data_IF_632634542087
#
_entry.id   IF_632634542087
#
_cell.length_a   1.000
_cell.length_b   1.000
_cell.length_c   1.000
_cell.angle_alpha   90.00
_cell.angle_beta   90.00
_cell.angle_gamma   90.00
#
_symmetry.space_group_name_H-M   'P 1'
#
loop_
_entity.id
_entity.type
_entity.pdbx_description
1 polymer ?
#
# COMPACT_ATOMS: atom_id res chain seq x y z
N UNK A 1 -55.45 -2.81 31.68
CA UNK A 1 -54.24 -2.53 30.97
C UNK A 1 -53.63 -1.21 31.49
N UNK A 2 -52.83 -1.18 32.06
CA UNK A 2 -52.23 0.13 32.09
C UNK A 2 -50.70 0.95 31.85
N UNK A 3 -50.94 1.32 30.68
CA UNK A 3 -49.47 2.14 30.10
C UNK A 3 -48.85 3.24 30.64
N UNK A 4 -48.10 2.76 32.02
CA UNK A 4 -47.29 3.84 32.46
C UNK A 4 -46.31 4.47 31.38
N UNK A 5 -46.45 5.77 30.76
CA UNK A 5 -45.80 6.44 29.81
C UNK A 5 -44.43 6.51 30.91
N UNK A 6 -43.39 5.89 31.00
CA UNK A 6 -42.24 6.68 31.57
C UNK A 6 -41.82 7.98 30.86
N UNK A 7 -42.27 9.66 31.48
CA UNK A 7 -41.56 10.24 30.94
C UNK A 7 -39.85 10.62 31.21
N UNK A 8 -39.32 10.51 29.95
CA UNK A 8 -37.81 10.17 29.91
C UNK A 8 -37.42 12.30 30.24
N UNK A 9 -37.17 12.65 31.57
CA UNK A 9 -36.24 13.75 32.24
C UNK A 9 -35.17 13.68 30.98
N UNK A 10 -35.30 15.06 30.30
CA UNK A 10 -33.97 15.32 29.73
C UNK A 10 -32.52 15.16 30.91
N UNK A 11 -31.53 14.84 30.13
CA UNK A 11 -30.38 15.15 30.73
C UNK A 11 -29.40 16.24 31.42
N UNK A 12 -29.36 17.03 32.51
CA UNK A 12 -29.36 18.30 33.17
C UNK A 12 -28.02 18.56 31.59
N UNK A 13 -27.86 19.79 31.42
CA UNK A 13 -27.40 20.36 30.61
C UNK A 13 -25.93 20.31 31.09
N UNK A 14 -24.43 20.24 30.51
CA UNK A 14 -23.24 20.41 31.54
C UNK A 14 -23.00 21.64 31.81
N UNK A 15 -22.86 22.27 33.16
CA UNK A 15 -22.49 23.17 33.14
C UNK A 15 -21.35 23.54 32.29
N UNK A 16 -21.59 25.00 31.62
CA UNK A 16 -20.92 25.45 30.69
C UNK A 16 -19.33 25.71 31.40
N UNK A 17 -18.58 25.00 31.52
CA UNK A 17 -17.11 25.59 32.21
C UNK A 17 -16.74 26.55 31.61
N UNK A 18 -16.38 27.37 31.63
CA UNK A 18 -16.39 28.71 31.42
C UNK A 18 -14.87 28.56 30.67
N UNK A 19 -14.39 28.04 29.93
CA UNK A 19 -12.81 27.82 29.46
C UNK A 19 -12.09 29.22 29.51
N UNK A 20 -11.32 29.52 30.02
CA UNK A 20 -10.57 31.07 30.20
C UNK A 20 -9.89 31.19 29.24
N UNK A 21 -10.33 31.52 27.85
CA UNK A 21 -9.86 31.91 26.71
C UNK A 21 -8.39 32.29 26.83
N UNK A 22 -8.42 33.43 27.51
CA UNK A 22 -7.38 34.09 27.73
C UNK A 22 -6.36 33.64 28.65
N UNK A 23 -6.27 32.54 29.71
CA UNK A 23 -5.72 31.48 30.12
C UNK A 23 -5.16 30.60 29.08
N UNK A 24 -5.39 30.19 28.06
CA UNK A 24 -5.41 29.02 27.36
C UNK A 24 -4.27 29.83 25.85
N UNK A 25 -4.47 30.95 26.05
CA UNK A 25 -3.58 32.00 25.01
C UNK A 25 -2.43 32.07 25.34
N UNK A 26 -2.46 32.31 26.93
CA UNK A 26 -1.24 32.57 27.88
C UNK A 26 -0.77 31.65 27.63
N UNK A 27 -0.80 30.35 27.68
CA UNK A 27 -0.17 29.32 27.90
C UNK A 27 0.11 28.48 26.39
N UNK A 28 -0.10 29.05 25.33
CA UNK A 28 -0.13 28.63 23.84
C UNK A 28 1.10 29.63 23.67
N UNK A 29 0.86 30.96 23.86
CA UNK A 29 2.13 31.45 23.93
C UNK A 29 3.68 31.42 24.72
N UNK A 30 3.56 30.66 25.91
CA UNK A 30 4.41 30.61 26.77
C UNK A 30 4.98 29.12 25.93
N UNK A 31 4.74 27.84 25.38
CA UNK A 31 4.71 27.23 24.48
C UNK A 31 5.51 27.34 23.24
N UNK A 32 5.10 28.69 22.52
CA UNK A 32 5.68 29.04 21.51
C UNK A 32 7.21 29.03 21.90
N UNK A 33 7.01 30.17 22.82
CA UNK A 33 8.27 31.19 23.39
C UNK A 33 9.29 30.03 23.69
N UNK A 34 8.83 28.71 24.47
CA UNK A 34 10.32 27.61 24.67
C UNK A 34 10.46 27.28 23.23
N UNK A 35 9.58 26.54 22.71
CA UNK A 35 9.91 26.08 21.64
C UNK A 35 11.08 27.10 20.29
N UNK A 36 10.75 28.31 20.49
CA UNK A 36 11.29 29.47 19.85
C UNK A 36 12.89 29.17 20.55
N UNK A 37 13.27 29.49 21.68
CA UNK A 37 14.25 29.29 22.64
C UNK A 37 15.29 28.48 22.76
N UNK A 38 14.34 26.93 22.81
CA UNK A 38 15.08 25.53 22.22
C UNK A 38 15.86 24.85 21.02
N UNK A 39 15.31 26.07 19.79
CA UNK A 39 15.53 26.22 18.48
C UNK A 39 16.81 27.11 18.11
N UNK A 40 16.57 28.32 19.01
CA UNK A 40 17.72 29.41 19.37
C UNK A 40 19.00 28.74 19.98
N UNK A 41 18.85 28.35 21.07
CA UNK A 41 19.93 27.54 21.25
C UNK A 41 20.93 26.20 20.61
N UNK A 42 19.77 25.18 19.97
CA UNK A 42 20.23 24.72 18.82
C UNK A 42 21.15 24.81 17.96
N UNK A 43 20.44 26.07 16.89
CA UNK A 43 21.21 26.60 16.02
C UNK A 43 22.56 27.34 17.01
N UNK A 44 22.60 28.50 17.78
CA UNK A 44 23.43 28.62 18.54
C UNK A 44 24.92 27.82 18.79
N UNK A 45 24.94 26.35 19.47
CA UNK A 45 25.50 25.74 19.64
C UNK A 45 26.07 25.08 18.31
N UNK A 46 26.02 24.99 16.95
CA UNK A 46 26.03 24.67 15.89
C UNK A 46 25.52 23.44 15.26
N UNK A 47 24.07 23.40 16.12
CA UNK A 47 23.45 21.83 16.00
C UNK A 47 22.89 21.70 14.30
N UNK A 48 22.84 23.13 13.58
CA UNK A 48 22.82 22.97 11.88
C UNK A 48 23.90 22.38 11.10
N UNK A 49 25.06 22.96 11.58
CA UNK A 49 26.06 22.92 10.80
C UNK A 49 26.73 21.34 11.22
N UNK A 50 26.40 20.24 12.11
CA UNK A 50 26.79 19.20 12.63
C UNK A 50 25.44 18.51 12.30
N UNK A 51 24.34 18.62 11.50
CA UNK A 51 23.77 17.72 11.19
C UNK A 51 24.41 16.06 10.60
N UNK A 52 23.83 14.98 10.84
CA UNK A 52 24.01 13.96 10.24
C UNK A 52 23.79 13.94 9.10
N UNK A 53 24.60 13.41 7.68
CA UNK A 53 24.58 13.92 6.67
C UNK A 53 24.40 14.72 5.27
N UNK A 54 24.93 16.10 6.15
CA UNK A 54 25.47 17.27 5.63
C UNK A 54 26.64 17.31 5.07
N UNK A 55 26.34 17.67 3.91
CA UNK A 55 27.31 17.60 2.26
C UNK A 55 27.74 16.46 1.96
N UNK A 56 27.01 15.12 2.42
CA UNK A 56 27.41 13.89 1.58
C UNK A 56 26.21 14.10 0.81
N UNK A 57 26.64 13.43 -0.26
CA UNK A 57 25.59 13.53 -1.99
C UNK A 57 24.47 12.25 -1.65
N UNK A 58 23.62 13.26 -1.88
CA UNK A 58 22.31 11.76 -1.33
C UNK A 58 22.85 10.95 -2.71
N UNK A 59 22.51 9.47 -1.53
CA UNK A 59 22.12 8.37 -2.34
C UNK A 59 20.79 8.34 -2.81
N UNK A 60 20.61 8.75 -3.81
CA UNK A 60 19.46 8.25 -5.10
C UNK A 60 19.71 6.28 -5.08
N UNK A 61 18.71 5.94 -4.52
CA UNK A 61 18.66 4.33 -4.44
C UNK A 61 18.22 4.27 -6.05
N UNK A 62 19.21 3.29 -6.41
CA UNK A 62 19.42 3.39 -8.22
C UNK A 62 17.96 2.29 -8.47
N UNK A 63 17.77 1.32 -7.86
CA UNK A 63 17.18 1.04 -7.97
C UNK A 63 15.19 1.43 -7.89
N UNK A 64 14.49 0.27 -8.71
CA UNK A 64 12.53 0.86 -8.83
C UNK A 64 12.12 1.20 -7.37
N UNK A 65 11.83 2.64 -7.36
CA UNK A 65 11.69 3.48 -5.83
C UNK A 65 10.65 2.64 -5.24
N UNK A 66 9.83 2.04 -6.20
CA UNK A 66 8.84 1.16 -5.38
C UNK A 66 8.99 -0.09 -5.48
N UNK A 67 10.09 -0.76 -5.73
CA UNK A 67 10.12 -2.12 -4.80
C UNK A 67 11.28 -1.83 -3.61
N UNK A 68 11.47 -0.61 -3.51
CA UNK A 68 12.52 -0.54 -2.06
C UNK A 68 11.10 0.55 -1.11
N UNK A 69 10.16 0.42 -1.28
CA UNK A 69 9.09 1.35 -0.80
C UNK A 69 8.35 0.33 -0.50
N UNK A 70 8.00 -0.59 -1.30
CA UNK A 70 7.09 -1.81 -0.87
C UNK A 70 8.00 -2.81 0.00
N UNK A 71 8.89 -3.27 -0.19
CA UNK A 71 10.02 -4.09 0.58
C UNK A 71 9.87 -3.34 1.82
N UNK A 72 10.01 -2.16 2.41
CA UNK A 72 10.15 -1.17 3.58
C UNK A 72 8.76 -1.33 4.12
N UNK A 73 7.63 -1.72 3.64
CA UNK A 73 6.20 -2.00 4.11
C UNK A 73 5.56 -3.25 4.58
N UNK A 74 6.36 -4.42 4.11
CA UNK A 74 6.55 -5.81 4.05
C UNK A 74 4.81 -6.07 3.33
N UNK A 75 4.54 -5.04 2.83
CA UNK A 75 3.15 -5.47 2.13
C UNK A 75 3.48 -5.83 0.54
N UNK A 76 2.53 -7.10 -0.23
CA UNK A 76 2.99 -7.32 -1.43
C UNK A 76 2.22 -6.46 -2.33
N UNK A 77 2.96 -6.27 -3.41
CA UNK A 77 1.57 -4.91 -4.41
C UNK A 77 0.97 -6.07 -4.53
N UNK A 78 -0.10 -5.63 -4.73
CA UNK A 78 -1.41 -6.40 -5.93
C UNK A 78 -1.05 -6.95 -6.82
N UNK A 79 -0.27 -6.21 -7.48
CA UNK A 79 0.44 -6.91 -8.85
C UNK A 79 0.86 -8.43 -8.84
N UNK A 80 1.84 -8.06 -8.03
CA UNK A 80 2.63 -9.25 -7.43
C UNK A 80 1.82 -10.89 -7.00
N UNK A 81 0.99 -10.68 -6.38
CA UNK A 81 -0.15 -11.51 -5.57
C UNK A 81 -1.02 -11.83 -6.89
N UNK A 82 -1.39 -10.98 -8.16
CA UNK A 82 -1.69 -11.51 -9.37
C UNK A 82 -0.78 -12.04 -9.66
N UNK A 83 0.52 -11.84 -9.96
CA UNK A 83 1.38 -12.89 -10.73
C UNK A 83 1.86 -14.35 -10.41
N UNK A 84 1.45 -14.24 -8.68
CA UNK A 84 1.66 -15.16 -8.64
C UNK A 84 0.32 -16.07 -8.41
N UNK A 85 -0.92 -15.85 -8.58
CA UNK A 85 -2.10 -16.61 -9.17
C UNK A 85 -2.27 -17.02 -10.13
N UNK A 86 -1.68 -16.20 -10.80
CA UNK A 86 -1.43 -16.22 -12.60
C UNK A 86 -0.78 -17.81 -12.62
N UNK A 87 0.46 -17.70 -12.24
CA UNK A 87 1.53 -18.79 -12.09
C UNK A 87 0.41 -19.87 -12.04
N UNK A 88 -0.14 -20.10 -10.85
CA UNK A 88 -0.95 -21.52 -10.46
C UNK A 88 -1.92 -21.99 -11.00
N UNK A 89 -2.34 -20.99 -12.00
CA UNK A 89 -3.57 -21.30 -12.81
C UNK A 89 -2.80 -21.68 -13.85
N UNK A 90 -1.53 -21.29 -14.43
CA UNK A 90 -1.11 -21.91 -15.75
C UNK A 90 -0.46 -23.09 -15.50
N UNK A 91 -0.12 -23.50 -13.99
CA UNK A 91 0.10 -24.93 -13.83
C UNK A 91 -0.76 -26.10 -14.41
N UNK A 92 -2.09 -25.41 -13.60
CA UNK A 92 -3.07 -25.78 -13.22
C UNK A 92 -3.80 -26.46 -15.24
N UNK A 93 -3.27 -25.38 -15.78
CA UNK A 93 -3.75 -25.23 -17.27
C UNK A 93 -2.93 -26.39 -18.60
N UNK A 94 -1.58 -25.99 -17.55
CA UNK A 94 -0.81 -27.18 -18.57
C UNK A 94 -0.91 -28.96 -18.00
N UNK A 95 -1.34 -29.01 -16.85
CA UNK A 95 -2.16 -30.42 -15.77
C UNK A 95 -2.94 -31.19 -17.07
N UNK A 96 -3.99 -30.02 -17.39
CA UNK A 96 -5.23 -30.12 -17.77
C UNK A 96 -4.78 -30.71 -19.52
N UNK A 97 -3.75 -29.66 -20.16
CA UNK A 97 -3.02 -30.21 -21.51
C UNK A 97 -2.64 -31.55 -21.47
N UNK A 98 -2.03 -31.79 -20.56
CA UNK A 98 -1.02 -33.04 -20.12
C UNK A 98 -1.91 -34.01 -19.81
N UNK A 99 -3.38 -34.15 -19.70
CA UNK A 99 -4.32 -34.97 -20.03
C UNK A 99 -5.34 -35.45 -21.08
N UNK A 100 -5.53 -33.58 -21.26
CA UNK A 100 -6.24 -34.10 -22.93
C UNK A 100 -6.13 -32.52 -23.31
N UNK A 101 -5.71 -32.61 -24.77
CA UNK A 101 -5.68 -31.08 -25.03
C UNK A 101 -6.71 -30.06 -25.56
N UNK A 102 -8.13 -31.38 -25.63
CA UNK A 102 -9.36 -30.42 -25.79
C UNK A 102 -10.10 -30.38 -24.54
N UNK A 103 -9.79 -30.76 -23.51
CA UNK A 103 -10.24 -30.76 -22.13
C UNK A 103 -11.21 -28.95 -21.70
N UNK A 104 -13.05 -29.52 -21.95
CA UNK A 104 -13.77 -28.45 -21.91
C UNK A 104 -13.48 -27.14 -20.82
N UNK A 105 -12.95 -27.27 -20.07
CA UNK A 105 -12.70 -26.48 -18.88
C UNK A 105 -11.53 -25.39 -19.49
N UNK A 106 -10.52 -26.41 -20.16
CA UNK A 106 -9.14 -25.47 -20.32
C UNK A 106 -9.57 -24.26 -21.16
N UNK A 107 -10.45 -23.88 -21.88
CA UNK A 107 -10.99 -22.16 -22.76
C UNK A 107 -11.21 -21.77 -21.61
N UNK A 108 -11.77 -21.93 -20.94
CA UNK A 108 -12.70 -21.13 -19.33
C UNK A 108 -11.58 -20.59 -18.94
N UNK A 109 -10.69 -21.41 -18.17
CA UNK A 109 -9.53 -21.31 -17.62
C UNK A 109 -8.61 -20.12 -18.47
N UNK A 110 -8.11 -20.60 -19.32
CA UNK A 110 -7.10 -19.51 -20.31
C UNK A 110 -7.74 -18.14 -20.38
N UNK A 111 -9.03 -18.07 -20.60
CA UNK A 111 -9.54 -16.59 -20.59
C UNK A 111 -10.02 -16.04 -19.74
N UNK A 112 -9.83 -16.87 -18.36
CA UNK A 112 -10.38 -16.54 -16.81
C UNK A 112 -8.35 -16.09 -16.41
N UNK A 113 -7.22 -16.55 -17.25
CA UNK A 113 -5.81 -16.20 -16.78
C UNK A 113 -5.68 -15.05 -17.85
N UNK A 114 -6.03 -14.85 -18.71
CA UNK A 114 -5.78 -13.83 -20.02
C UNK A 114 -6.63 -12.17 -19.07
N UNK A 115 -7.76 -11.97 -18.45
CA UNK A 115 -8.31 -11.31 -17.87
C UNK A 115 -7.43 -10.98 -16.56
N UNK A 116 -6.58 -11.88 -15.84
CA UNK A 116 -5.91 -11.20 -14.38
C UNK A 116 -4.83 -10.65 -15.51
N UNK A 117 -4.03 -11.17 -16.37
CA UNK A 117 -2.88 -10.92 -17.22
C UNK A 117 -3.19 -9.27 -17.65
N UNK A 118 -4.27 -8.81 -18.17
CA UNK A 118 -4.57 -7.76 -18.04
C UNK A 118 -4.75 -6.44 -17.05
N UNK A 119 -5.44 -7.33 -16.07
CA UNK A 119 -5.65 -5.97 -15.41
C UNK A 119 -3.85 -6.45 -14.15
N UNK A 120 -3.20 -7.08 -14.43
CA UNK A 120 -1.91 -7.08 -13.85
C UNK A 120 -1.12 -6.15 -14.94
N UNK A 121 -1.21 -5.84 -16.12
CA UNK A 121 -0.77 -5.35 -16.99
C UNK A 121 -0.91 -3.58 -16.37
N UNK A 122 -2.40 -3.28 -16.16
CA UNK A 122 -3.08 -2.41 -15.76
C UNK A 122 -2.52 -2.21 -14.19
N UNK A 123 -1.93 -2.85 -13.46
CA UNK A 123 -1.27 -2.56 -12.36
C UNK A 123 -0.19 -2.40 -12.21
N UNK A 124 0.75 -2.84 -13.13
CA UNK A 124 1.99 -2.96 -13.18
C UNK A 124 2.67 -1.51 -13.44
N UNK A 125 3.69 -1.21 -12.47
CA UNK A 125 4.06 0.35 -12.72
C UNK A 125 5.57 0.72 -13.61
N UNK A 126 5.48 -0.79 -14.80
CA UNK A 126 6.73 -0.48 -15.82
C UNK A 126 6.41 -1.54 -16.72
N UNK A 127 6.29 -1.27 -18.04
CA UNK A 127 6.12 -1.86 -19.45
C UNK A 127 7.02 -3.47 -19.28
N UNK A 128 8.19 -3.24 -18.38
CA UNK A 128 9.32 -4.65 -18.57
C UNK A 128 8.39 -5.85 -17.66
N UNK A 129 7.55 -5.45 -16.59
CA UNK A 129 7.24 -6.11 -15.91
C UNK A 129 5.42 -6.59 -16.58
N UNK A 130 5.27 -6.26 -17.87
CA UNK A 130 3.95 -6.85 -18.50
C UNK A 130 3.97 -8.31 -18.55
N UNK A 131 2.88 -8.80 -18.88
CA UNK A 131 2.88 -10.20 -19.63
C UNK A 131 1.88 -10.23 -20.69
N UNK A 132 2.73 -10.86 -21.74
CA UNK A 132 1.67 -11.35 -22.68
C UNK A 132 0.28 -12.55 -22.74
N UNK A 133 -0.47 -11.81 -23.23
CA UNK A 133 -1.46 -13.00 -23.50
C UNK A 133 -1.56 -14.01 -24.11
N UNK A 134 -1.70 -15.58 -23.57
CA UNK A 134 -1.43 -16.54 -23.57
C UNK A 134 -3.05 -17.77 -24.10
N UNK A 135 -2.77 -18.67 -24.77
CA UNK A 135 -3.39 -19.21 -25.50
C UNK A 135 -2.96 -20.82 -25.49
N UNK A 136 -3.13 -21.38 -26.12
CA UNK A 136 -3.04 -23.36 -26.17
C UNK A 136 -1.50 -23.18 -26.49
N UNK A 137 -1.33 -22.99 -27.54
CA UNK A 137 0.12 -22.61 -28.11
C UNK A 137 1.28 -22.44 -27.51
N UNK A 138 1.12 -21.23 -26.92
CA UNK A 138 2.14 -20.89 -26.42
C UNK A 138 2.32 -20.67 -24.93
N UNK A 139 1.01 -21.64 -24.02
CA UNK A 139 1.01 -21.69 -22.52
C UNK A 139 2.59 -22.25 -21.92
N UNK A 140 2.82 -22.87 -22.73
CA UNK A 140 4.16 -23.50 -22.14
C UNK A 140 5.33 -23.11 -21.86
N UNK A 141 5.87 -21.89 -23.38
CA UNK A 141 6.51 -21.18 -23.22
C UNK A 141 6.86 -20.02 -22.76
N UNK A 142 5.46 -19.29 -22.43
CA UNK A 142 5.02 -18.24 -21.54
C UNK A 142 5.44 -18.81 -20.05
N UNK A 143 5.26 -19.85 -19.89
CA UNK A 143 5.26 -20.15 -18.32
C UNK A 143 6.49 -20.74 -17.97
N UNK A 144 7.50 -21.05 -18.50
CA UNK A 144 8.84 -21.14 -18.83
C UNK A 144 9.48 -20.23 -18.73
N UNK A 145 9.16 -18.92 -19.39
CA UNK A 145 9.61 -17.46 -19.82
C UNK A 145 9.78 -17.41 -18.34
N UNK A 146 8.42 -17.00 -17.67
CA UNK A 146 8.28 -16.29 -16.55
C UNK A 146 8.35 -17.29 -14.99
N UNK A 147 8.49 -18.03 -15.18
CA UNK A 147 8.70 -19.16 -13.75
C UNK A 147 9.96 -20.07 -13.94
N UNK A 148 10.27 -20.17 -15.53
CA UNK A 148 11.14 -21.23 -15.00
C UNK A 148 12.56 -19.98 -14.35
N UNK A 149 13.38 -21.71 -13.76
CA UNK A 149 14.75 -20.75 -12.93
C UNK A 149 15.36 -21.43 -14.11
#
# INVERSE_FOLDING_TARGET
MSEDSFETRPAPLPREVYEDQDALEAHEREKQGWAEDAYQQFVQQGGLERLPGLGKPLRVPTGDILDSVLRNANVKPPWIMLRTEIGNRMAQALKFMEKSRQHPELHDLLTEINKQIIELNALAPSRTLHRQLIGKDNLQEQYTRWYGK
#
